data_IF_323236570964
#
_entry.id   IF_323236570964
#
_cell.length_a   1.000
_cell.length_b   1.000
_cell.length_c   1.000
_cell.angle_alpha   90.00
_cell.angle_beta   90.00
_cell.angle_gamma   90.00
#
_symmetry.space_group_name_H-M   'P 1'
#
loop_
_entity.id
_entity.type
_entity.pdbx_description
1 polymer ?
#
# COMPACT_ATOMS: atom_id res chain seq x y z
N UNK A 1 14.12 -12.29 -18.02
CA UNK A 1 13.93 -11.72 -16.65
C UNK A 1 15.41 -11.71 -15.84
N UNK A 2 16.04 -13.27 -15.55
CA UNK A 2 16.77 -13.72 -14.73
C UNK A 2 18.40 -13.39 -15.79
N UNK A 3 18.87 -11.97 -15.58
CA UNK A 3 20.07 -11.56 -15.99
C UNK A 3 19.87 -10.36 -16.32
N UNK A 4 19.09 -9.44 -15.74
CA UNK A 4 18.66 -8.06 -16.49
C UNK A 4 19.19 -7.50 -14.99
N UNK A 5 20.17 -6.22 -15.00
CA UNK A 5 20.56 -5.68 -13.64
C UNK A 5 19.00 -4.96 -13.01
N UNK A 6 19.14 -4.50 -11.96
CA UNK A 6 17.74 -3.70 -11.51
C UNK A 6 17.29 -2.71 -12.64
N UNK A 7 18.25 -2.09 -12.91
CA UNK A 7 18.16 -0.39 -13.65
C UNK A 7 17.55 -0.97 -15.15
N UNK A 8 18.12 -2.01 -15.45
CA UNK A 8 17.79 -2.43 -17.24
C UNK A 8 16.27 -2.80 -16.83
N UNK A 9 15.86 -3.95 -15.56
CA UNK A 9 14.54 -4.42 -15.27
C UNK A 9 14.08 -2.73 -15.47
N UNK A 10 13.73 -1.77 -14.58
CA UNK A 10 13.19 -0.93 -14.24
C UNK A 10 12.78 0.11 -15.36
N UNK A 11 13.93 0.17 -16.86
CA UNK A 11 13.72 0.88 -17.95
C UNK A 11 12.75 -0.02 -18.60
N UNK A 12 12.48 -1.36 -18.53
CA UNK A 12 11.11 -2.07 -19.34
C UNK A 12 9.92 -1.58 -19.05
N UNK A 13 9.87 -0.61 -17.42
CA UNK A 13 8.61 -0.47 -16.86
C UNK A 13 8.57 0.84 -17.02
N UNK A 14 9.52 1.73 -16.71
CA UNK A 14 9.36 3.04 -16.75
C UNK A 14 8.66 3.74 -17.41
N UNK A 15 7.27 3.99 -17.42
CA UNK A 15 6.77 5.02 -18.09
C UNK A 15 6.39 6.21 -17.59
N UNK A 16 7.26 7.23 -18.20
CA UNK A 16 7.40 8.54 -18.07
C UNK A 16 6.63 9.54 -18.18
N UNK A 17 5.34 8.84 -17.91
CA UNK A 17 3.56 9.89 -18.75
C UNK A 17 2.77 9.44 -17.17
N UNK A 18 3.01 8.11 -17.18
CA UNK A 18 2.09 7.38 -15.74
C UNK A 18 2.84 6.95 -14.72
N UNK A 19 1.77 6.94 -13.63
CA UNK A 19 2.08 6.05 -12.46
C UNK A 19 2.27 4.76 -12.41
N UNK A 20 1.71 4.29 -13.38
CA UNK A 20 1.16 2.83 -14.13
C UNK A 20 3.01 2.03 -14.27
N UNK A 21 4.07 2.33 -13.60
CA UNK A 21 5.03 1.50 -13.90
C UNK A 21 5.35 0.21 -13.59
N UNK A 22 4.62 -0.49 -12.84
CA UNK A 22 5.00 -1.79 -12.88
C UNK A 22 3.47 -2.76 -13.53
N UNK A 23 3.45 -4.21 -13.94
CA UNK A 23 2.55 -4.75 -14.30
C UNK A 23 1.61 -5.24 -13.36
N UNK A 24 0.27 -5.19 -12.75
CA UNK A 24 -0.51 -5.44 -12.56
C UNK A 24 -0.28 -6.80 -12.17
N UNK A 25 -0.63 -7.61 -10.87
CA UNK A 25 -0.74 -8.73 -10.57
C UNK A 25 -1.50 -9.45 -11.39
N UNK A 26 -1.70 -10.51 -12.15
CA UNK A 26 -2.92 -11.51 -12.72
C UNK A 26 -2.96 -12.97 -12.31
N UNK A 27 -3.89 -13.04 -12.16
CA UNK A 27 -4.53 -14.87 -11.95
C UNK A 27 -3.98 -15.72 -12.73
N UNK A 28 -2.90 -15.67 -13.58
CA UNK A 28 -2.31 -16.56 -14.41
C UNK A 28 -2.25 -18.07 -14.04
N UNK A 29 -2.32 -18.36 -12.62
CA UNK A 29 -2.57 -19.76 -12.38
C UNK A 29 -1.18 -20.36 -11.89
N UNK A 30 -0.13 -19.63 -12.30
CA UNK A 30 1.73 -20.11 -12.15
C UNK A 30 2.14 -19.35 -11.00
N UNK A 31 1.71 -18.20 -10.49
CA UNK A 31 2.18 -17.28 -9.56
C UNK A 31 1.18 -16.95 -8.58
N UNK A 32 0.24 -16.30 -9.31
CA UNK A 32 -1.18 -16.33 -8.64
C UNK A 32 -2.09 -17.49 -8.96
N UNK A 33 -3.00 -18.06 -7.91
CA UNK A 33 -3.28 -18.95 -8.37
C UNK A 33 -4.91 -18.59 -9.52
N UNK A 34 -5.42 -19.28 -9.97
CA UNK A 34 -6.41 -19.10 -10.81
C UNK A 34 -8.27 -18.58 -9.65
N UNK A 35 -8.09 -18.80 -9.01
CA UNK A 35 -9.10 -18.26 -8.49
C UNK A 35 -8.94 -17.20 -7.45
N UNK A 36 -7.25 -16.40 -7.16
CA UNK A 36 -7.09 -15.18 -7.13
C UNK A 36 -6.82 -15.15 -5.82
N UNK A 37 -5.81 -14.09 -5.29
CA UNK A 37 -5.10 -13.75 -4.30
C UNK A 37 -6.25 -13.98 -3.04
N UNK A 38 -6.62 -13.32 -3.18
CA UNK A 38 -8.10 -13.26 -1.82
C UNK A 38 -8.82 -14.89 -1.44
N UNK A 39 -9.16 -15.53 -2.26
CA UNK A 39 -9.53 -16.61 -2.18
C UNK A 39 -8.27 -17.84 -1.92
N UNK A 40 -7.49 -17.81 -2.25
CA UNK A 40 -6.03 -19.13 -2.75
C UNK A 40 -5.68 -18.61 -0.56
N UNK A 41 -5.73 -17.27 -0.19
CA UNK A 41 -5.39 -17.34 1.15
C UNK A 41 -5.61 -17.91 2.04
N UNK A 42 -7.20 -17.97 1.94
CA UNK A 42 -8.25 -18.73 2.56
C UNK A 42 -8.36 -20.40 2.81
N UNK A 43 -7.68 -20.85 1.51
CA UNK A 43 -6.71 -22.13 1.53
C UNK A 43 -5.50 -23.20 1.65
N UNK A 44 -6.01 -24.13 2.60
CA UNK A 44 -4.65 -25.02 3.40
C UNK A 44 -3.41 -25.28 2.01
N UNK A 45 -3.81 -25.72 0.56
CA UNK A 45 -3.10 -26.23 -0.17
C UNK A 45 -2.49 -24.53 -1.44
N UNK A 46 -2.60 -23.76 -0.94
CA UNK A 46 -2.12 -22.77 -1.45
C UNK A 46 -1.48 -21.69 -0.54
N UNK A 47 -1.44 -21.54 0.68
CA UNK A 47 -0.45 -21.37 1.40
C UNK A 47 0.39 -22.06 2.64
N UNK A 48 1.59 -21.08 2.79
CA UNK A 48 2.41 -21.76 3.63
C UNK A 48 2.18 -21.23 5.40
N UNK A 49 1.64 -22.55 6.18
CA UNK A 49 1.25 -21.95 7.48
C UNK A 49 2.83 -21.21 8.69
N UNK A 50 3.02 -19.83 7.97
CA UNK A 50 4.40 -19.60 8.69
C UNK A 50 4.02 -18.74 9.60
N UNK A 51 4.90 -18.58 10.42
CA UNK A 51 4.09 -16.96 11.61
C UNK A 51 4.14 -15.94 10.77
N UNK A 52 2.95 -15.12 11.01
CA UNK A 52 2.76 -13.95 10.43
C UNK A 52 2.07 -12.74 11.13
N UNK A 53 2.72 -11.68 11.02
CA UNK A 53 2.65 -10.34 11.77
C UNK A 53 2.25 -9.50 10.77
N UNK A 54 1.18 -8.94 10.60
CA UNK A 54 0.88 -8.04 9.52
C UNK A 54 0.25 -6.28 10.63
N UNK A 55 0.38 -4.89 10.14
CA UNK A 55 -0.07 -4.36 10.92
C UNK A 55 -0.70 -3.00 9.62
N UNK A 56 -0.74 -2.14 10.49
CA UNK A 56 -0.89 -0.74 9.85
C UNK A 56 -0.54 0.76 10.53
N UNK A 57 -0.83 1.66 10.12
CA UNK A 57 -0.70 3.03 10.69
C UNK A 57 -2.06 3.60 10.92
N UNK A 58 -2.40 3.93 11.92
CA UNK A 58 -3.71 4.64 12.31
C UNK A 58 -4.05 5.84 10.83
N UNK A 59 -2.90 6.25 10.55
CA UNK A 59 -3.08 7.61 9.04
C UNK A 59 -2.31 7.16 7.81
N UNK A 60 -2.19 6.01 7.63
CA UNK A 60 -1.81 4.94 6.64
C UNK A 60 -1.28 6.09 4.97
N UNK A 61 -2.68 6.87 4.90
CA UNK A 61 -2.30 7.13 3.24
C UNK A 61 -2.43 9.01 3.69
N UNK A 62 -1.68 9.35 4.69
CA UNK A 62 -1.80 10.99 5.31
C UNK A 62 -0.79 11.27 4.60
N UNK A 63 0.28 10.88 4.64
CA UNK A 63 1.68 11.30 3.48
C UNK A 63 1.35 11.56 2.69
N UNK A 64 0.88 10.42 1.70
CA UNK A 64 0.32 10.55 -0.02
C UNK A 64 -0.76 11.76 -0.43
N UNK A 65 -1.55 11.85 0.74
CA UNK A 65 -2.71 13.30 0.75
C UNK A 65 -1.56 14.76 0.68
N UNK A 66 -0.62 14.68 1.27
CA UNK A 66 0.11 15.86 1.34
C UNK A 66 1.34 16.15 0.02
N UNK A 67 1.40 15.60 -0.74
CA UNK A 67 1.44 15.27 -2.16
C UNK A 67 0.39 15.45 -3.24
N UNK A 68 -0.71 15.77 -2.97
CA UNK A 68 -2.14 15.85 -3.48
C UNK A 68 -2.59 17.41 -3.67
N UNK A 69 -1.74 17.75 -4.55
CA UNK A 69 -2.70 19.25 -5.03
C UNK A 69 -3.98 19.52 -4.90
N UNK A 70 -4.82 18.67 -4.73
CA UNK A 70 -6.45 18.33 -4.59
C UNK A 70 -6.33 18.91 -3.24
N UNK A 71 -5.74 17.97 -2.42
CA UNK A 71 -6.31 18.73 -1.15
C UNK A 71 -5.01 19.74 -0.17
N UNK A 72 -4.05 19.83 -0.73
CA UNK A 72 -2.65 20.86 -0.23
C UNK A 72 -2.66 21.85 -1.18
N UNK A 73 -1.82 22.60 -1.13
CA UNK A 73 -0.81 23.50 -1.76
C UNK A 73 0.56 23.59 -0.98
N UNK A 74 1.73 23.64 -1.91
CA UNK A 74 2.80 23.95 -1.42
C UNK A 74 3.61 24.93 -1.43
N UNK A 75 3.80 25.54 -0.34
CA UNK A 75 4.25 27.07 -0.31
C UNK A 75 5.86 26.78 -0.08
N UNK A 76 6.43 27.22 -0.67
CA UNK A 76 8.28 27.24 -1.24
C UNK A 76 8.62 28.38 -0.49
N UNK A 77 7.74 29.22 0.45
CA UNK A 77 8.74 31.05 0.08
C UNK A 77 8.89 30.88 1.74
N UNK A 78 9.00 30.33 2.72
CA UNK A 78 9.33 30.13 3.66
C UNK A 78 10.62 28.64 4.39
N UNK A 79 10.35 27.81 4.16
CA UNK A 79 11.19 27.27 4.61
C UNK A 79 12.38 26.43 3.74
N UNK A 80 12.20 26.84 2.97
CA UNK A 80 13.78 26.19 1.72
C UNK A 80 14.71 26.74 1.98
N UNK A 81 15.30 27.38 3.05
CA UNK A 81 16.13 28.29 3.29
C UNK A 81 16.80 27.24 4.10
N UNK A 82 16.06 26.54 4.96
CA UNK A 82 16.81 25.38 6.24
C UNK A 82 17.01 24.37 6.10
N UNK A 83 15.97 23.74 5.31
CA UNK A 83 15.61 22.13 4.83
C UNK A 83 15.43 21.77 3.99
N UNK A 84 15.20 22.80 2.73
CA UNK A 84 15.03 22.34 1.41
C UNK A 84 13.33 21.87 0.75
N UNK A 85 12.49 21.82 2.36
CA UNK A 85 11.51 20.96 2.04
C UNK A 85 10.32 21.70 2.16
N UNK A 86 8.98 22.39 0.96
CA UNK A 86 8.01 22.95 1.24
C UNK A 86 7.16 22.94 2.41
N UNK A 87 6.28 24.35 2.81
CA UNK A 87 5.74 24.07 3.72
C UNK A 87 4.50 23.99 3.01
N UNK A 88 3.48 22.47 3.63
CA UNK A 88 2.40 21.77 3.32
C UNK A 88 1.34 22.79 3.67
N UNK A 89 0.33 23.35 3.17
CA UNK A 89 -0.83 23.92 3.91
C UNK A 89 -1.79 23.35 2.71
N UNK A 90 -2.62 22.93 4.24
CA UNK A 90 -4.18 21.91 4.21
C UNK A 90 -4.94 22.90 3.48
N UNK A 91 -5.40 23.00 2.17
CA UNK A 91 -6.64 23.62 1.69
C UNK A 91 -8.13 23.76 2.60
N UNK A 92 -8.16 22.72 3.12
CA UNK A 92 -9.77 21.78 3.91
C UNK A 92 -9.68 21.12 4.57
N UNK A 93 -9.36 21.23 6.13
CA UNK A 93 -9.01 19.94 7.07
C UNK A 93 -10.01 18.89 7.41
N UNK A 94 -11.26 19.30 7.37
CA UNK A 94 -12.17 18.52 7.71
C UNK A 94 -12.24 17.38 6.32
N UNK A 95 -11.91 18.32 5.08
CA UNK A 95 -11.89 17.20 3.89
C UNK A 95 -11.17 16.75 3.88
N UNK A 96 -9.55 17.30 4.14
CA UNK A 96 -8.28 16.21 4.32
C UNK A 96 -8.42 15.15 5.40
N UNK A 97 -8.87 15.15 6.36
CA UNK A 97 -9.24 14.30 8.00
C UNK A 97 -9.80 13.24 7.34
N UNK A 98 -11.30 13.48 6.80
CA UNK A 98 -11.93 12.78 6.40
C UNK A 98 -11.85 11.41 5.48
N UNK A 99 -11.38 12.35 4.35
CA UNK A 99 -10.33 11.52 3.20
C UNK A 99 -9.43 10.58 3.74
N UNK A 100 -8.43 11.11 4.84
CA UNK A 100 -7.56 10.30 5.30
C UNK A 100 -7.85 9.47 6.40
N UNK A 101 -9.02 9.43 7.33
CA UNK A 101 -9.73 8.75 8.01
C UNK A 101 -10.29 7.36 7.57
N UNK A 102 -11.32 7.68 6.14
CA UNK A 102 -11.73 6.39 5.33
C UNK A 102 -10.66 5.67 4.59
N UNK A 103 -10.01 6.47 3.79
CA UNK A 103 -8.61 5.74 3.07
C UNK A 103 -7.72 4.28 3.57
N UNK A 104 -7.44 5.24 4.79
CA UNK A 104 -6.51 4.68 5.95
C UNK A 104 -7.19 3.41 6.82
N UNK A 105 -8.68 3.41 6.99
CA UNK A 105 -9.89 2.40 6.78
C UNK A 105 -9.62 1.29 6.17
N UNK A 106 -9.99 1.75 4.54
CA UNK A 106 -9.89 0.47 3.99
C UNK A 106 -8.61 0.12 3.81
N UNK A 107 -8.00 1.20 3.74
CA UNK A 107 -6.11 -0.15 3.53
C UNK A 107 -6.23 -1.12 4.53
N UNK A 108 -6.60 -0.64 6.00
CA UNK A 108 -6.08 -1.53 7.18
C UNK A 108 -6.85 -2.58 6.97
N UNK A 109 -8.24 -2.81 6.48
CA UNK A 109 -9.25 -3.44 6.40
C UNK A 109 -8.75 -4.78 4.81
N UNK A 110 -8.94 -4.13 3.57
CA UNK A 110 -7.91 -4.91 2.97
C UNK A 110 -6.53 -5.38 3.20
N UNK A 111 -5.83 -4.46 3.43
CA UNK A 111 -4.57 -4.77 3.91
C UNK A 111 -3.53 -6.06 4.79
N UNK A 112 -4.57 -5.67 5.83
CA UNK A 112 -4.42 -6.29 7.13
C UNK A 112 -5.12 -7.43 7.36
N UNK A 113 -6.81 -7.00 8.20
CA UNK A 113 -7.63 -7.58 8.81
C UNK A 113 -8.39 -8.52 7.45
N UNK A 114 -8.56 -8.26 6.57
CA UNK A 114 -8.82 -9.61 5.13
C UNK A 114 -8.01 -10.13 5.14
N UNK A 115 -6.42 -9.88 4.74
CA UNK A 115 -5.89 -11.42 4.65
C UNK A 115 -5.30 -12.15 5.94
N UNK A 116 -5.56 -11.86 7.25
CA UNK A 116 -5.33 -12.47 7.92
C UNK A 116 -6.11 -13.15 8.56
N UNK A 117 -7.58 -12.80 8.54
CA UNK A 117 -8.78 -13.26 8.52
C UNK A 117 -9.16 -14.88 7.69
N UNK A 118 -8.61 -14.63 6.20
CA UNK A 118 -8.28 -15.54 5.19
C UNK A 118 -7.28 -16.45 5.57
N UNK A 119 -6.18 -16.27 6.06
CA UNK A 119 -4.91 -16.89 6.42
C UNK A 119 -5.42 -18.20 7.91
N UNK A 120 -6.31 -17.17 8.81
CA UNK A 120 -7.13 -18.26 9.87
C UNK A 120 -7.79 -19.09 9.29
N UNK A 121 -8.68 -18.62 8.20
CA UNK A 121 -9.51 -19.67 7.72
C UNK A 121 -8.91 -21.00 7.22
N UNK A 122 -7.74 -20.73 6.22
CA UNK A 122 -6.86 -21.47 6.25
C UNK A 122 -6.61 -22.93 7.35
N UNK A 123 -6.26 -22.24 8.60
CA UNK A 123 -6.20 -22.74 9.26
C UNK A 123 -4.55 -22.37 10.19
N UNK A 124 -3.42 -21.01 9.66
CA UNK A 124 -2.88 -20.74 10.05
C UNK A 124 -3.20 -20.20 11.60
N UNK A 125 -2.44 -21.21 12.57
CA UNK A 125 -3.11 -20.55 14.52
C UNK A 125 -1.80 -19.30 14.60
N UNK A 126 -0.74 -18.79 14.19
CA UNK A 126 0.35 -18.19 14.33
C UNK A 126 0.35 -16.58 13.99
N UNK A 127 -1.00 -15.98 14.04
CA UNK A 127 -1.05 -15.21 13.23
C UNK A 127 -1.45 -13.67 14.37
N UNK A 128 -0.58 -12.73 13.87
CA UNK A 128 -0.50 -11.75 14.90
C UNK A 128 -1.03 -10.19 14.26
N UNK A 129 -1.46 -9.15 14.81
CA UNK A 129 -1.95 -8.05 14.00
C UNK A 129 -1.58 -6.58 15.09
N UNK A 130 -1.16 -5.63 14.27
CA UNK A 130 -0.65 -4.65 15.30
C UNK A 130 -1.47 -3.14 14.43
N UNK A 131 -1.42 -2.27 15.53
CA UNK A 131 -2.20 -0.81 14.89
C UNK A 131 -0.85 0.04 15.73
N UNK A 132 -0.70 0.77 14.87
CA UNK A 132 0.09 2.15 15.19
C UNK A 132 -0.05 3.42 15.54
N UNK A 133 -0.42 3.81 16.19
CA UNK A 133 -1.18 5.39 16.58
C UNK A 133 -0.15 6.31 16.73
#
# INVERSE_FOLDING_TARGET
MYGLSGKEFYQYYANRETFEELPLLTNDGLVIPKIGLRDALSKKEYVNHVPTIAGSTRDEVKIWLAFSEYFVTLDNSATSFLFDLPKVVVKDEDAFEAFNYYRSNAWKIRGVIEPINSLAKSGNSQLYSYRFD
#
